data_IF_837681483926
#
_entry.id   IF_837681483926
#
_cell.length_a   1.000
_cell.length_b   1.000
_cell.length_c   1.000
_cell.angle_alpha   90.00
_cell.angle_beta   90.00
_cell.angle_gamma   90.00
#
_symmetry.space_group_name_H-M   'P 1'
#
loop_
_entity.id
_entity.type
_entity.pdbx_description
1 polymer ?
#
# COMPACT_ATOMS: atom_id res chain seq x y z
N UNK A 1 5.54 -13.28 -3.08
CA UNK A 1 5.42 -12.62 -4.66
C UNK A 1 6.75 -12.64 -4.95
N UNK A 2 7.79 -11.91 -4.42
CA UNK A 2 8.83 -11.48 -5.08
C UNK A 2 9.58 -12.75 -5.62
N UNK A 3 9.83 -13.91 -4.96
CA UNK A 3 10.34 -15.02 -5.49
C UNK A 3 9.48 -15.66 -6.79
N UNK A 4 8.67 -15.63 -6.91
CA UNK A 4 7.19 -16.23 -8.38
C UNK A 4 7.38 -15.13 -9.18
N UNK A 5 8.08 -13.82 -8.73
CA UNK A 5 8.13 -13.03 -9.97
C UNK A 5 9.41 -13.22 -10.90
N UNK A 6 10.90 -13.14 -9.40
CA UNK A 6 11.95 -13.80 -10.32
C UNK A 6 12.22 -14.66 -11.03
N UNK A 7 11.19 -15.76 -10.34
CA UNK A 7 11.22 -17.17 -11.29
C UNK A 7 11.01 -17.18 -12.79
N UNK A 8 9.88 -16.31 -12.92
CA UNK A 8 8.93 -15.85 -14.16
C UNK A 8 9.51 -14.83 -15.06
N UNK A 9 10.45 -14.34 -14.38
CA UNK A 9 11.38 -13.18 -15.51
C UNK A 9 12.39 -14.21 -16.94
N UNK A 10 12.46 -13.87 -17.86
CA UNK A 10 13.50 -14.63 -18.93
C UNK A 10 14.80 -13.76 -18.52
N UNK A 11 15.42 -14.88 -18.46
CA UNK A 11 17.13 -14.18 -17.81
C UNK A 11 17.96 -14.28 -19.33
N UNK A 12 17.34 -14.23 -20.36
CA UNK A 12 17.88 -13.71 -21.76
C UNK A 12 17.60 -12.82 -21.94
N UNK A 13 16.70 -12.12 -21.39
CA UNK A 13 16.83 -10.62 -21.81
C UNK A 13 16.94 -9.85 -20.71
N UNK A 14 16.94 -10.07 -19.83
CA UNK A 14 16.89 -9.12 -18.10
C UNK A 14 17.47 -9.82 -17.25
N UNK A 15 18.68 -8.87 -16.81
CA UNK A 15 19.37 -8.90 -15.48
C UNK A 15 19.37 -8.62 -14.68
N UNK A 16 18.69 -9.61 -13.85
CA UNK A 16 17.57 -9.27 -11.95
C UNK A 16 19.04 -8.84 -10.97
N UNK A 17 18.58 -7.43 -10.78
CA UNK A 17 19.47 -6.80 -9.61
C UNK A 17 17.99 -6.53 -8.84
N UNK A 18 18.46 -7.58 -7.49
CA UNK A 18 17.66 -7.13 -6.47
C UNK A 18 18.01 -5.90 -4.92
N UNK A 19 16.76 -5.93 -5.34
CA UNK A 19 16.57 -4.47 -3.77
C UNK A 19 15.71 -4.65 -3.13
N UNK A 20 16.22 -5.07 -1.54
CA UNK A 20 15.37 -5.43 -0.63
C UNK A 20 15.04 -3.93 0.16
N UNK A 21 14.27 -4.08 0.93
CA UNK A 21 13.47 -2.34 1.76
C UNK A 21 13.00 -2.83 3.07
N UNK A 22 14.18 -2.80 3.81
CA UNK A 22 13.70 -3.20 5.19
C UNK A 22 12.92 -2.64 5.99
N UNK A 23 11.77 -3.22 7.00
CA UNK A 23 10.88 -2.88 7.82
C UNK A 23 11.18 -1.23 8.55
N UNK A 24 12.45 -0.96 8.56
CA UNK A 24 12.99 0.49 8.59
C UNK A 24 13.22 1.82 7.73
N UNK A 25 12.59 0.92 6.55
CA UNK A 25 12.88 1.68 5.20
C UNK A 25 14.42 1.92 4.45
N UNK A 26 15.55 0.62 4.75
CA UNK A 26 16.58 0.80 4.49
C UNK A 26 16.49 0.01 3.03
N UNK A 27 16.96 0.68 2.25
CA UNK A 27 17.15 0.05 0.83
C UNK A 27 18.48 -0.46 0.81
N UNK A 28 18.61 -1.57 0.29
CA UNK A 28 19.97 -2.89 0.21
C UNK A 28 19.90 -3.44 -1.18
N UNK A 29 21.15 -3.51 -1.70
CA UNK A 29 21.14 -4.17 -3.02
C UNK A 29 21.30 -5.83 -2.58
N UNK A 30 21.41 -6.65 -2.72
CA UNK A 30 21.09 -8.05 -2.93
C UNK A 30 20.95 -8.89 -4.21
N UNK A 31 22.59 -9.75 -3.70
CA UNK A 31 22.68 -11.10 -4.39
C UNK A 31 22.63 -12.22 -3.90
N UNK A 32 21.94 -12.28 -2.87
CA UNK A 32 22.47 -13.80 -2.58
C UNK A 32 21.00 -15.12 -2.81
N UNK A 33 21.15 -15.72 -2.80
CA UNK A 33 19.90 -16.78 -2.82
C UNK A 33 18.66 -16.39 -2.69
N UNK A 34 17.95 -16.84 -3.69
CA UNK A 34 15.92 -15.82 -4.12
C UNK A 34 15.53 -16.83 -2.81
N UNK A 35 15.91 -18.19 -2.37
CA UNK A 35 14.62 -18.28 -1.29
C UNK A 35 14.92 -18.10 0.10
N UNK A 36 16.05 -16.96 0.14
CA UNK A 36 16.39 -16.50 1.38
C UNK A 36 15.65 -15.33 1.61
N UNK A 37 14.75 -14.68 0.27
CA UNK A 37 13.95 -13.56 0.34
C UNK A 37 12.21 -14.51 0.94
N UNK A 38 12.44 -15.63 1.00
CA UNK A 38 11.30 -16.32 1.12
C UNK A 38 11.24 -16.03 2.99
N UNK A 39 12.17 -16.32 3.43
CA UNK A 39 12.68 -16.83 5.03
C UNK A 39 12.85 -15.47 5.86
N UNK A 40 13.42 -14.38 5.00
CA UNK A 40 13.62 -13.31 5.54
C UNK A 40 15.05 -13.11 5.57
N UNK A 41 15.66 -13.77 5.66
CA UNK A 41 17.22 -14.05 5.45
C UNK A 41 18.40 -13.48 4.69
N UNK A 42 17.49 -12.89 3.89
CA UNK A 42 18.22 -11.75 2.75
C UNK A 42 18.92 -10.43 3.53
N UNK A 43 17.81 -10.11 4.68
CA UNK A 43 18.26 -8.52 5.43
C UNK A 43 19.98 -8.88 5.48
N UNK A 44 20.02 -10.33 6.25
CA UNK A 44 21.22 -10.37 7.08
C UNK A 44 21.92 -10.12 6.16
N UNK A 45 22.02 -11.08 5.15
CA UNK A 45 23.00 -11.39 4.40
C UNK A 45 23.53 -9.84 3.25
N UNK A 46 22.32 -9.42 3.06
CA UNK A 46 22.53 -7.99 2.54
C UNK A 46 23.39 -6.89 3.46
N UNK A 47 23.32 -6.99 4.83
CA UNK A 47 23.94 -6.14 5.76
C UNK A 47 25.60 -6.57 5.43
N UNK A 48 25.74 -7.75 5.64
CA UNK A 48 27.39 -8.15 5.61
C UNK A 48 27.84 -8.01 4.43
N UNK A 49 27.33 -8.27 3.49
CA UNK A 49 28.17 -7.62 2.13
C UNK A 49 28.12 -6.13 1.80
N UNK A 50 26.94 -5.31 2.63
CA UNK A 50 27.28 -4.10 2.44
C UNK A 50 28.38 -3.49 3.56
N UNK A 51 28.59 -3.82 4.51
CA UNK A 51 29.41 -3.89 5.76
C UNK A 51 30.79 -4.34 5.47
N UNK A 52 31.13 -5.39 4.69
CA UNK A 52 32.63 -5.91 3.52
C UNK A 52 33.03 -5.08 2.57
N UNK A 53 31.87 -5.14 1.64
CA UNK A 53 32.28 -4.67 0.79
C UNK A 53 31.15 -3.43 0.33
N UNK A 54 31.58 -1.77 0.65
CA UNK A 54 30.28 -0.86 1.18
C UNK A 54 30.83 -0.08 -0.58
N UNK A 55 32.01 -0.44 -1.23
CA UNK A 55 32.27 0.24 -2.69
C UNK A 55 31.45 -0.36 -3.55
N UNK A 56 30.80 -1.72 -3.80
CA UNK A 56 30.09 -2.28 -4.66
C UNK A 56 28.34 -2.44 -4.33
N UNK A 57 28.24 -2.13 -2.98
CA UNK A 57 26.45 -2.61 -2.13
C UNK A 57 26.49 -1.25 -1.66
N UNK A 58 26.93 -0.10 -1.58
CA UNK A 58 26.25 0.85 -1.21
C UNK A 58 26.07 1.75 -2.16
N UNK A 59 24.57 2.31 -2.58
CA UNK A 59 23.81 3.29 -3.02
C UNK A 59 23.04 4.61 -2.80
N UNK A 60 22.63 5.31 -3.12
CA UNK A 60 22.28 6.56 -3.11
C UNK A 60 20.74 6.49 -3.76
N UNK A 61 19.66 7.10 -3.15
CA UNK A 61 18.26 6.99 -4.17
C UNK A 61 18.47 8.42 -4.68
N UNK A 62 18.75 9.47 -4.52
CA UNK A 62 19.05 10.43 -4.76
C UNK A 62 20.27 10.80 -5.23
N UNK A 63 21.45 10.02 -5.32
CA UNK A 63 22.65 10.39 -6.28
C UNK A 63 23.28 11.32 -5.57
N UNK A 64 23.13 11.53 -3.63
CA UNK A 64 24.28 12.57 -2.84
C UNK A 64 25.05 11.18 -2.02
N UNK A 65 26.33 11.16 -3.26
CA UNK A 65 27.30 10.75 -2.50
C UNK A 65 27.53 9.10 -2.83
N UNK A 66 28.15 9.15 -3.84
CA UNK A 66 28.05 7.61 -4.06
C UNK A 66 27.56 7.01 -5.47
N UNK A 67 27.18 5.60 -5.91
CA UNK A 67 26.64 5.22 -7.00
C UNK A 67 25.20 5.85 -6.59
N UNK A 68 24.55 6.20 -7.34
CA UNK A 68 22.91 6.42 -7.59
C UNK A 68 22.16 4.86 -7.98
N UNK A 69 21.23 4.27 -7.77
CA UNK A 69 20.24 3.85 -8.21
C UNK A 69 20.28 3.90 -9.74
N UNK A 70 20.17 5.02 -10.42
CA UNK A 70 19.84 5.26 -11.74
C UNK A 70 21.32 4.74 -12.45
N UNK A 71 22.49 4.59 -12.15
CA UNK A 71 23.62 4.02 -12.56
C UNK A 71 23.17 2.23 -12.06
N UNK A 72 22.21 1.52 -11.70
CA UNK A 72 22.46 0.90 -11.45
C UNK A 72 21.67 -0.09 -11.90
N UNK A 73 20.43 0.24 -12.48
CA UNK A 73 18.97 -0.14 -12.38
C UNK A 73 18.55 0.86 -14.25
N UNK A 74 18.52 0.17 -14.91
CA UNK A 74 17.31 0.63 -16.01
C UNK A 74 16.16 0.86 -16.12
N UNK A 75 15.39 -0.19 -15.20
CA UNK A 75 13.77 -0.55 -14.82
C UNK A 75 13.95 -0.83 -13.05
N UNK A 76 12.58 -0.32 -12.74
CA UNK A 76 12.16 -1.28 -11.91
C UNK A 76 10.95 -1.97 -11.50
N UNK A 77 11.35 -2.59 -11.44
CA UNK A 77 9.56 -3.57 -11.41
C UNK A 77 9.09 -3.90 -9.51
N UNK A 78 8.71 -2.84 -8.84
CA UNK A 78 7.71 -2.80 -8.06
C UNK A 78 7.19 -4.19 -7.22
N UNK A 79 7.83 -4.92 -6.19
CA UNK A 79 7.06 -6.20 -6.01
C UNK A 79 6.76 -6.11 -4.32
N UNK A 80 6.27 -5.02 -3.71
CA UNK A 80 5.76 -4.47 -2.85
C UNK A 80 4.83 -3.89 -2.63
N UNK A 81 4.06 -4.13 -1.25
CA UNK A 81 2.55 -3.39 -0.68
C UNK A 81 2.24 -3.04 0.55
N UNK A 82 1.28 -2.27 0.69
CA UNK A 82 0.48 -1.67 1.74
C UNK A 82 1.09 -0.18 1.30
N UNK A 83 1.24 0.41 2.74
CA UNK A 83 1.56 1.92 2.51
C UNK A 83 3.05 2.67 1.98
N UNK A 84 3.49 3.70 1.32
CA UNK A 84 4.19 4.07 0.87
C UNK A 84 4.73 3.14 -0.54
N UNK A 85 4.18 2.01 -0.91
CA UNK A 85 4.40 1.04 -1.77
C UNK A 85 3.36 1.00 -2.86
N UNK A 86 1.84 1.28 -2.26
CA UNK A 86 0.78 0.97 -3.22
C UNK A 86 0.13 2.70 -3.55
N UNK A 87 0.76 3.79 -2.70
CA UNK A 87 0.19 5.05 -2.55
C UNK A 87 0.86 5.93 -3.64
N UNK A 88 1.21 5.84 -4.39
CA UNK A 88 1.81 6.94 -4.97
C UNK A 88 3.27 7.33 -4.74
N UNK A 89 3.40 6.71 -3.38
CA UNK A 89 4.64 7.33 -2.86
C UNK A 89 6.14 6.91 -3.49
N UNK A 90 6.23 5.53 -3.57
CA UNK A 90 7.42 4.63 -4.42
C UNK A 90 7.99 5.07 -5.70
N UNK A 91 6.15 5.31 -6.43
CA UNK A 91 5.97 5.91 -7.80
C UNK A 91 6.55 7.19 -7.90
N UNK A 92 6.50 8.43 -6.83
CA UNK A 92 6.47 9.66 -6.91
C UNK A 92 8.00 9.80 -6.67
N UNK A 93 8.53 8.68 -6.02
CA UNK A 93 10.51 8.78 -5.92
C UNK A 93 10.63 8.53 -7.24
N UNK A 94 10.14 6.92 -7.31
CA UNK A 94 10.92 6.86 -8.79
C UNK A 94 10.65 7.76 -10.10
N UNK A 95 9.89 8.90 -10.13
CA UNK A 95 9.93 10.01 -11.30
C UNK A 95 10.55 10.96 -10.86
N UNK A 96 10.93 11.43 -9.50
CA UNK A 96 11.63 11.93 -9.09
C UNK A 96 13.35 12.24 -9.77
N UNK A 97 13.84 10.64 -9.45
CA UNK A 97 15.06 10.13 -9.86
C UNK A 97 15.41 9.62 -11.13
N UNK A 98 14.35 9.92 -11.94
CA UNK A 98 14.10 9.77 -13.48
C UNK A 98 14.54 8.29 -13.85
N UNK A 99 13.62 7.15 -12.92
CA UNK A 99 13.82 5.80 -13.32
C UNK A 99 12.85 5.14 -13.81
N UNK A 100 12.23 4.48 -14.98
CA UNK A 100 10.87 3.91 -15.35
C UNK A 100 11.26 2.85 -14.47
N UNK A 101 9.46 2.83 -14.04
CA UNK A 101 8.93 1.76 -13.56
C UNK A 101 7.75 0.82 -14.06
N UNK A 102 7.65 -0.22 -13.43
CA UNK A 102 6.22 -1.26 -14.20
C UNK A 102 5.35 -1.26 -12.85
N UNK A 103 3.69 -0.81 -13.38
CA UNK A 103 3.08 -0.45 -12.58
C UNK A 103 1.74 0.90 -13.10
N UNK A 104 1.30 0.96 -12.00
CA UNK A 104 0.44 2.41 -12.19
C UNK A 104 1.30 3.69 -11.81
N UNK A 105 0.90 4.48 -12.64
CA UNK A 105 2.01 5.80 -12.20
C UNK A 105 1.01 6.70 -10.54
N UNK A 106 2.17 7.07 -10.09
CA UNK A 106 1.58 8.09 -8.87
C UNK A 106 0.05 8.58 -8.80
N UNK A 107 -0.68 9.09 -9.91
CA UNK A 107 -1.88 9.39 -9.52
C UNK A 107 -3.15 8.47 -9.51
N UNK A 108 -2.79 7.38 -10.25
CA UNK A 108 -3.60 6.45 -10.40
C UNK A 108 -3.76 5.29 -8.88
N UNK A 109 -2.13 5.40 -8.50
CA UNK A 109 -1.56 4.37 -7.24
C UNK A 109 -2.24 5.48 -5.94
N UNK A 110 -2.55 6.82 -6.06
CA UNK A 110 -3.07 7.31 -5.23
C UNK A 110 -4.43 7.09 -4.54
N UNK A 111 -5.16 7.43 -5.93
CA UNK A 111 -6.43 7.30 -5.98
C UNK A 111 -6.93 5.83 -5.68
N UNK A 112 -6.11 4.75 -6.61
CA UNK A 112 -6.73 3.62 -6.05
C UNK A 112 -6.49 3.00 -4.94
N UNK A 113 -5.71 3.76 -3.76
CA UNK A 113 -5.40 3.30 -2.76
C UNK A 113 -6.38 3.67 -1.78
N UNK A 114 -6.60 5.41 -2.13
CA UNK A 114 -7.66 5.96 -1.04
C UNK A 114 -9.00 5.33 -1.61
N UNK A 115 -9.89 4.83 -0.55
CA UNK A 115 -11.16 4.24 -0.66
C UNK A 115 -12.39 5.27 -1.37
N UNK A 116 -11.90 6.27 0.11
CA UNK A 116 -13.15 7.10 -0.50
C UNK A 116 -12.93 8.25 -1.79
N UNK A 117 -11.65 8.55 -2.26
CA UNK A 117 -11.33 8.50 -3.67
C UNK A 117 -11.74 7.64 -4.56
N UNK A 118 -11.65 6.78 -4.41
CA UNK A 118 -11.66 5.55 -5.57
C UNK A 118 -13.70 5.49 -5.63
N UNK A 119 -13.97 5.49 -4.72
CA UNK A 119 -15.49 5.52 -4.91
C UNK A 119 -16.18 6.67 -5.38
N UNK A 120 -15.21 7.77 -5.14
CA UNK A 120 -15.97 9.17 -5.97
C UNK A 120 -15.62 8.85 -7.43
N UNK A 121 -14.69 8.40 -7.87
CA UNK A 121 -13.94 8.11 -9.33
C UNK A 121 -14.93 7.52 -9.89
N UNK A 122 -15.72 5.91 -9.33
CA UNK A 122 -16.33 4.76 -9.96
C UNK A 122 -17.23 5.73 -9.47
N UNK A 123 -18.14 6.09 -8.96
CA UNK A 123 -19.64 7.09 -9.11
C UNK A 123 -19.62 8.07 -10.31
N UNK A 124 -18.24 8.79 -10.35
CA UNK A 124 -18.64 9.25 -11.38
C UNK A 124 -18.26 8.91 -13.27
N UNK A 125 -17.93 8.08 -12.94
CA UNK A 125 -17.68 6.93 -14.29
C UNK A 125 -18.69 6.15 -14.66
N UNK A 126 -19.70 6.27 -13.40
CA UNK A 126 -21.13 5.48 -14.22
C UNK A 126 -20.85 3.80 -13.34
N UNK A 127 -20.16 3.78 -12.33
CA UNK A 127 -19.79 2.24 -12.22
C UNK A 127 -20.91 2.26 -10.52
N UNK A 128 -21.57 0.82 -10.30
CA UNK A 128 -21.98 0.94 -9.34
C UNK A 128 -21.18 0.48 -7.83
N UNK A 129 -21.34 1.64 -7.39
CA UNK A 129 -20.64 1.11 -5.61
C UNK A 129 -22.12 0.96 -4.53
N UNK A 130 -21.46 0.18 -3.87
CA UNK A 130 -22.15 0.43 -2.43
C UNK A 130 -22.27 1.42 -1.31
N UNK A 131 -23.79 1.69 -0.84
CA UNK A 131 -23.24 3.24 -0.09
C UNK A 131 -22.61 3.39 0.50
N UNK A 132 -22.14 4.67 1.01
CA UNK A 132 -21.24 4.86 2.07
C UNK A 132 -21.21 6.11 2.74
N UNK A 133 -20.67 6.46 4.05
CA UNK A 133 -20.25 7.89 4.27
C UNK A 133 -19.25 7.70 4.64
N UNK A 134 -18.00 9.24 4.39
CA UNK A 134 -17.14 9.52 4.57
C UNK A 134 -16.99 10.68 6.06
N UNK A 135 -16.06 10.39 6.88
CA UNK A 135 -16.28 10.86 8.00
C UNK A 135 -14.25 11.21 8.17
N UNK A 136 -13.63 11.63 9.62
CA UNK A 136 -12.52 12.17 9.64
C UNK A 136 -12.88 11.59 11.16
N UNK A 137 -11.03 11.30 11.40
CA UNK A 137 -11.24 11.12 12.77
C UNK A 137 -11.29 12.67 13.55
N UNK A 138 -11.05 13.80 12.94
CA UNK A 138 -11.25 14.87 13.85
C UNK A 138 -13.06 15.48 14.16
N UNK A 139 -13.64 14.68 12.80
CA UNK A 139 -15.14 14.91 13.10
C UNK A 139 -15.41 13.52 14.55
N UNK A 140 -15.31 12.65 14.40
CA UNK A 140 -15.39 10.79 15.45
C UNK A 140 -14.68 11.63 16.77
N UNK A 141 -13.74 12.42 16.66
CA UNK A 141 -13.25 13.07 18.26
C UNK A 141 -13.75 13.72 18.62
N UNK A 142 -14.53 14.95 17.55
CA UNK A 142 -15.66 15.89 18.48
C UNK A 142 -16.89 15.64 18.75
N UNK A 143 -17.51 14.88 17.99
CA UNK A 143 -18.90 14.06 18.07
C UNK A 143 -19.28 12.87 17.85
N UNK A 144 -18.83 11.71 18.31
CA UNK A 144 -18.89 10.28 17.71
C UNK A 144 -20.26 10.02 17.49
N UNK A 145 -21.48 10.60 18.46
CA UNK A 145 -22.72 10.00 18.50
C UNK A 145 -23.38 10.52 17.16
N UNK A 146 -23.06 12.12 16.82
CA UNK A 146 -23.30 12.39 15.71
C UNK A 146 -23.30 11.59 14.32
N UNK A 147 -21.60 11.57 13.95
CA UNK A 147 -21.14 10.74 13.33
C UNK A 147 -22.10 8.96 12.80
N UNK A 148 -22.24 8.41 13.94
CA UNK A 148 -22.53 7.07 14.24
C UNK A 148 -24.15 7.42 13.89
N UNK A 149 -24.40 8.10 14.39
CA UNK A 149 -26.28 8.20 14.01
C UNK A 149 -26.69 9.09 12.31
N UNK A 150 -25.97 9.49 11.99
CA UNK A 150 -25.52 9.92 10.53
C UNK A 150 -25.58 8.52 9.65
N UNK A 151 -24.27 7.89 9.73
CA UNK A 151 -24.24 6.76 9.28
C UNK A 151 -25.39 5.73 9.53
N UNK A 152 -25.72 5.51 10.98
CA UNK A 152 -27.08 4.67 10.70
C UNK A 152 -28.35 5.08 10.23
N UNK A 153 -28.13 6.43 9.80
CA UNK A 153 -29.52 6.91 9.47
C UNK A 153 -28.82 6.66 7.54
N UNK A 154 -28.22 6.88 7.20
CA UNK A 154 -27.47 6.69 5.78
C UNK A 154 -27.89 5.18 5.41
N UNK A 155 -27.02 4.41 6.04
CA UNK A 155 -26.75 3.00 5.79
C UNK A 155 -27.46 1.68 6.22
N UNK A 156 -28.01 2.04 7.40
CA UNK A 156 -28.27 1.05 7.87
C UNK A 156 -27.24 0.05 8.42
N UNK A 157 -27.75 -0.96 9.07
CA UNK A 157 -26.66 -2.19 9.43
C UNK A 157 -27.06 -3.26 8.42
N UNK A 158 -26.08 -4.58 8.59
CA UNK A 158 -24.70 -4.36 8.83
C UNK A 158 -24.00 -3.35 7.85
N UNK A 159 -23.18 -2.41 9.08
CA UNK A 159 -21.97 -1.30 8.32
C UNK A 159 -20.48 -1.93 8.52
N UNK A 160 -19.60 -1.81 7.11
CA UNK A 160 -18.51 -2.32 7.22
C UNK A 160 -17.65 -0.43 7.65
N UNK A 161 -16.26 -0.39 8.71
CA UNK A 161 -15.93 0.75 9.15
C UNK A 161 -14.69 0.39 8.70
N UNK A 162 -13.86 1.49 8.07
CA UNK A 162 -12.87 0.83 7.17
C UNK A 162 -11.62 2.40 7.17
N UNK A 163 -10.42 2.42 7.56
CA UNK A 163 -9.62 3.32 7.11
C UNK A 163 -9.50 4.10 5.45
N UNK A 164 -8.99 4.87 5.05
CA UNK A 164 -9.14 5.36 3.69
C UNK A 164 -8.09 4.43 3.29
N UNK A 165 -6.89 4.80 3.69
CA UNK A 165 -5.99 4.26 3.12
C UNK A 165 -5.06 2.99 3.64
N UNK A 166 -5.61 2.22 4.35
CA UNK A 166 -4.68 1.02 4.48
C UNK A 166 -5.32 0.19 3.99
N UNK A 167 -4.68 -0.67 3.74
CA UNK A 167 -4.82 -2.35 2.86
C UNK A 167 -5.13 -3.20 3.59
N UNK A 168 -5.07 -4.75 2.85
CA UNK A 168 -4.51 -6.15 3.68
C UNK A 168 -5.77 -6.02 4.99
N UNK A 169 -7.14 -5.46 5.12
CA UNK A 169 -7.85 -5.48 6.21
C UNK A 169 -7.51 -5.05 7.41
N UNK A 170 -6.22 -4.17 7.51
CA UNK A 170 -6.12 -3.68 8.54
C UNK A 170 -6.70 -2.24 9.23
N UNK A 171 -7.48 -2.40 10.41
CA UNK A 171 -8.56 -1.46 10.64
C UNK A 171 -9.64 -1.98 10.31
N UNK A 172 -9.94 -2.71 9.46
CA UNK A 172 -11.34 -3.22 9.51
C UNK A 172 -12.43 -3.48 10.08
N UNK A 173 -13.46 -3.18 10.59
CA UNK A 173 -14.30 -3.63 11.18
C UNK A 173 -16.09 -3.90 10.83
N UNK A 174 -17.29 -4.77 11.34
CA UNK A 174 -18.04 -5.28 10.94
C UNK A 174 -18.95 -4.38 12.27
N UNK A 175 -19.85 -3.57 11.83
CA UNK A 175 -20.54 -3.12 12.73
C UNK A 175 -22.35 -3.68 12.66
N UNK A 176 -23.05 -4.18 13.62
CA UNK A 176 -24.64 -4.60 13.95
C UNK A 176 -25.30 -4.11 14.49
N UNK A 177 -24.76 -2.96 15.22
CA UNK A 177 -25.65 -2.35 16.23
C UNK A 177 -24.53 -0.73 16.21
N UNK A 178 -25.32 0.16 16.89
CA UNK A 178 -24.34 1.58 17.06
C UNK A 178 -23.17 1.42 18.47
N UNK A 179 -22.84 0.19 19.27
CA UNK A 179 -21.98 0.34 19.97
C UNK A 179 -20.96 0.05 19.17
N UNK A 180 -21.00 -1.10 18.19
CA UNK A 180 -20.02 -1.45 17.37
C UNK A 180 -19.51 -1.03 16.45
N UNK A 181 -20.36 0.04 15.76
CA UNK A 181 -20.49 1.02 15.20
C UNK A 181 -19.10 2.18 15.67
N UNK A 182 -19.61 2.80 16.82
CA UNK A 182 -18.55 3.26 17.91
C UNK A 182 -17.30 2.66 18.27
N UNK A 183 -16.87 1.62 18.62
CA UNK A 183 -15.88 0.92 18.37
C UNK A 183 -15.19 1.13 17.11
N UNK A 184 -15.83 0.67 16.18
CA UNK A 184 -15.42 0.72 14.83
C UNK A 184 -14.73 1.72 14.34
N UNK A 185 -15.59 2.85 14.90
CA UNK A 185 -15.19 4.47 14.20
C UNK A 185 -13.97 4.53 15.29
N UNK A 186 -13.56 4.65 16.06
CA UNK A 186 -12.45 4.78 17.11
C UNK A 186 -11.32 3.73 16.39
N UNK A 187 -11.83 2.89 16.33
CA UNK A 187 -10.90 2.06 15.43
C UNK A 187 -9.53 2.49 14.00
N UNK A 188 -10.43 2.84 13.25
CA UNK A 188 -10.19 2.77 12.16
C UNK A 188 -9.95 5.05 12.42
N UNK A 189 -10.08 5.56 13.47
CA UNK A 189 -9.36 6.17 13.60
C UNK A 189 -8.08 6.38 14.61
N UNK A 190 -7.35 5.20 14.36
CA UNK A 190 -6.41 5.17 14.51
C UNK A 190 -5.29 5.33 13.63
N UNK A 191 -6.02 4.53 12.78
CA UNK A 191 -4.96 4.33 11.66
C UNK A 191 -4.79 5.20 10.39
N UNK A 192 -5.98 5.63 10.14
CA UNK A 192 -5.90 7.06 9.30
C UNK A 192 -6.97 8.40 10.23
N UNK A 193 -6.69 9.39 9.47
CA UNK A 193 -7.42 9.98 9.34
C UNK A 193 -9.01 10.43 8.96
N UNK A 194 -8.94 9.88 7.73
CA UNK A 194 -10.13 9.51 6.94
C UNK A 194 -10.52 8.10 6.90
N UNK A 195 -12.05 8.20 7.42
CA UNK A 195 -12.51 6.92 8.14
C UNK A 195 -13.69 6.91 6.94
N UNK A 196 -14.05 5.53 6.29
CA UNK A 196 -15.58 5.26 5.22
C UNK A 196 -16.09 4.17 6.12
N UNK A 197 -17.09 4.57 6.41
CA UNK A 197 -18.66 3.33 6.54
C UNK A 197 -19.33 3.14 5.12
N UNK A 198 -19.32 1.71 5.50
CA UNK A 198 -19.80 1.01 3.91
C UNK A 198 -20.64 0.73 4.21
N UNK A 199 -22.02 0.22 3.64
CA UNK A 199 -22.91 -0.25 3.62
C UNK A 199 -22.55 -1.98 3.38
N UNK A 200 -23.02 -2.77 4.34
CA UNK A 200 -22.87 -4.24 4.35
C UNK A 200 -23.88 -5.49 3.59
N UNK A 201 -23.38 -5.34 2.16
CA UNK A 201 -23.88 -6.30 1.22
C UNK A 201 -23.65 -7.69 1.29
N UNK A 202 -24.86 -8.50 1.54
CA UNK A 202 -24.69 -9.64 1.31
C UNK A 202 -24.36 -10.04 -0.32
N UNK A 203 -23.28 -10.58 -0.56
CA UNK A 203 -22.79 -10.87 -1.99
C UNK A 203 -21.50 -11.82 -2.34
N UNK A 204 -21.57 -12.41 -3.21
CA UNK A 204 -20.10 -13.17 -3.55
C UNK A 204 -18.65 -12.57 -3.81
N UNK A 205 -17.82 -12.69 -3.56
CA UNK A 205 -16.79 -12.03 -3.14
C UNK A 205 -15.67 -12.55 -4.28
N UNK A 206 -16.05 -11.50 -5.45
CA UNK A 206 -15.26 -11.58 -6.72
C UNK A 206 -13.61 -11.42 -6.85
N UNK A 207 -12.50 -11.87 -7.00
CA UNK A 207 -11.28 -11.24 -7.56
C UNK A 207 -10.79 -11.39 -8.60
N UNK A 208 -10.14 -10.56 -9.59
CA UNK A 208 -9.59 -10.41 -10.42
C UNK A 208 -8.30 -9.98 -11.03
N UNK A 209 -7.42 -10.53 -11.26
CA UNK A 209 -5.72 -9.87 -10.99
C UNK A 209 -6.14 -9.01 -12.98
N UNK A 210 -5.13 -8.25 -12.94
CA UNK A 210 -5.30 -7.44 -14.00
C UNK A 210 -3.72 -7.22 -14.21
#
# INVERSE_FOLDING_TARGET
>A
SAVSVIGAIDRSKYDIIMIGITKQGEWMLYDGDVDKIATGEWEETARQKLFNDPENYAFSLLGTGGRSLREIVDFVLPVVHGTYCEDGTLQGLLEMIDIPYGGCGVTASAVAMDKIIAKDVFVRAGLPVCGYVATSAEEISADIEKVASHIESELGYPVYIKPANMGSSVGITKATDKKTLTEGLQLAAKYDRRVLAEEGINCREIETAV
#
